data_IF_940936287514
#
_entry.id   IF_940936287514
#
_cell.length_a   1.000
_cell.length_b   1.000
_cell.length_c   1.000
_cell.angle_alpha   90.00
_cell.angle_beta   90.00
_cell.angle_gamma   90.00
#
_symmetry.space_group_name_H-M   'P 1'
#
loop_
_entity.id
_entity.type
_entity.pdbx_description
1 polymer ?
#
# COMPACT_ATOMS: atom_id res chain seq x y z
N UNK A 1 3.53 -30.51 -3.14
CA UNK A 1 2.91 -29.37 -2.82
C UNK A 1 3.19 -28.76 -1.94
N UNK A 2 3.39 -27.52 -2.85
CA UNK A 2 3.97 -26.06 -2.03
C UNK A 2 2.98 -25.78 -0.67
N UNK A 3 3.01 -26.02 0.06
CA UNK A 3 1.96 -25.28 1.19
C UNK A 3 2.14 -24.03 1.81
N UNK A 4 0.95 -23.45 1.19
CA UNK A 4 1.37 -22.07 1.95
C UNK A 4 1.61 -21.24 0.83
N UNK A 5 1.43 -20.98 -0.55
CA UNK A 5 2.38 -20.52 -1.42
C UNK A 5 1.52 -19.18 -1.76
N UNK A 6 -0.02 -19.70 -1.49
CA UNK A 6 -0.77 -18.40 -1.51
C UNK A 6 -0.05 -17.27 -0.39
N UNK A 7 -0.03 -17.57 0.46
CA UNK A 7 0.41 -16.65 2.03
C UNK A 7 1.82 -15.69 1.24
N UNK A 8 2.79 -16.37 0.65
CA UNK A 8 4.11 -16.21 0.45
C UNK A 8 4.10 -15.84 -0.69
N UNK A 9 3.07 -15.45 -1.75
CA UNK A 9 2.64 -15.32 -2.76
C UNK A 9 2.34 -13.49 -2.43
N UNK A 10 1.06 -13.25 -1.63
CA UNK A 10 0.66 -11.83 -0.94
C UNK A 10 1.98 -11.34 0.14
N UNK A 11 2.73 -12.37 0.72
CA UNK A 11 3.43 -11.29 1.31
C UNK A 11 5.17 -10.97 0.06
N UNK A 12 5.53 -11.70 -0.70
CA UNK A 12 6.06 -11.02 -1.83
C UNK A 12 5.91 -9.66 -2.44
N UNK A 13 4.49 -9.94 -2.74
CA UNK A 13 4.00 -8.54 -3.34
C UNK A 13 3.76 -7.85 -2.62
N UNK A 14 3.67 -7.83 -1.32
CA UNK A 14 3.30 -6.46 -0.28
C UNK A 14 4.80 -6.05 0.20
N UNK A 15 5.53 -6.66 0.54
CA UNK A 15 7.02 -6.17 0.50
C UNK A 15 7.87 -5.25 -1.15
N UNK A 16 7.32 -6.12 -1.65
CA UNK A 16 7.82 -5.49 -3.23
C UNK A 16 7.54 -4.10 -3.64
N UNK A 17 6.18 -3.87 -3.25
CA UNK A 17 5.65 -2.69 -3.37
C UNK A 17 5.96 -1.30 -2.23
N UNK A 18 6.42 -1.95 -1.18
CA UNK A 18 6.89 -1.32 -0.18
C UNK A 18 8.12 -0.85 -0.37
N UNK A 19 9.03 -2.16 -0.78
CA UNK A 19 10.50 -1.42 -0.92
C UNK A 19 10.48 -0.32 -2.18
N UNK A 20 9.53 -0.80 -3.14
CA UNK A 20 9.56 0.35 -4.20
C UNK A 20 9.50 1.93 -3.82
N UNK A 21 8.59 1.85 -2.69
CA UNK A 21 8.26 3.02 -2.35
C UNK A 21 9.53 3.64 -1.56
N UNK A 22 9.66 3.02 -0.72
CA UNK A 22 11.18 3.22 0.12
C UNK A 22 12.29 3.65 -0.36
N UNK A 23 12.74 3.02 -1.61
CA UNK A 23 13.97 3.33 -2.80
C UNK A 23 13.60 4.38 -3.33
N UNK A 24 12.52 4.68 -3.71
CA UNK A 24 12.17 5.68 -5.14
C UNK A 24 12.29 6.76 -3.64
N UNK A 25 11.39 7.17 -2.30
CA UNK A 25 12.06 7.66 -1.14
C UNK A 25 13.56 8.08 -1.13
N UNK A 26 13.94 7.11 -0.73
CA UNK A 26 15.68 7.00 -0.22
C UNK A 26 16.62 7.96 -1.52
N UNK A 27 15.66 7.99 -2.62
CA UNK A 27 16.93 8.21 -3.70
C UNK A 27 16.63 9.48 -3.91
N UNK A 28 15.29 9.76 -3.50
CA UNK A 28 14.69 11.52 -3.81
C UNK A 28 15.49 12.07 -2.57
N UNK A 29 15.61 11.71 -1.61
CA UNK A 29 15.99 12.06 -0.12
C UNK A 29 17.70 12.25 -0.65
N UNK A 30 18.55 11.38 -1.86
CA UNK A 30 20.05 11.57 -1.51
C UNK A 30 19.72 12.57 -2.70
N UNK A 31 19.05 12.94 -3.45
CA UNK A 31 19.21 13.56 -4.63
C UNK A 31 19.36 15.32 -4.03
N UNK A 32 18.29 15.47 -3.16
CA UNK A 32 18.14 16.83 -2.89
C UNK A 32 19.04 16.86 -1.82
N UNK A 33 19.53 16.09 -0.80
CA UNK A 33 20.54 16.47 0.50
C UNK A 33 21.70 16.55 -0.09
N UNK A 34 22.06 16.12 -0.92
CA UNK A 34 23.33 15.92 -1.76
C UNK A 34 23.28 17.41 -2.75
N UNK A 35 22.26 17.93 -2.96
CA UNK A 35 22.41 19.26 -3.76
C UNK A 35 22.92 19.02 -5.18
N UNK A 36 22.49 17.61 -5.75
CA UNK A 36 22.51 17.21 -7.22
C UNK A 36 21.59 17.50 -7.89
N UNK A 37 20.27 17.81 -7.01
CA UNK A 37 19.39 18.52 -7.92
C UNK A 37 18.65 19.14 -6.90
N UNK A 38 18.49 20.36 -7.11
CA UNK A 38 18.20 22.17 -6.65
C UNK A 38 16.15 21.48 -6.49
N UNK A 39 15.37 21.99 -5.45
CA UNK A 39 14.05 22.17 -5.71
C UNK A 39 13.77 23.22 -6.65
N UNK A 40 12.99 22.56 -8.17
CA UNK A 40 12.29 23.44 -8.93
C UNK A 40 11.45 24.10 -8.74
N UNK A 41 10.06 23.92 -7.50
CA UNK A 41 8.87 24.55 -7.25
C UNK A 41 8.89 24.77 -5.84
N UNK A 42 9.43 24.95 -4.80
CA UNK A 42 9.90 25.53 -3.19
C UNK A 42 8.52 26.56 -3.57
N UNK A 43 8.13 27.40 -3.81
CA UNK A 43 6.75 28.52 -4.02
C UNK A 43 5.83 27.75 -3.77
N UNK A 44 6.02 26.14 -4.15
CA UNK A 44 4.29 25.50 -4.55
C UNK A 44 4.14 24.88 -3.21
N UNK A 45 5.54 24.91 -2.44
CA UNK A 45 4.79 23.70 -1.27
C UNK A 45 3.62 24.11 -0.38
N UNK A 46 3.15 24.98 -0.07
CA UNK A 46 2.00 25.06 0.66
C UNK A 46 0.57 24.46 0.04
N UNK A 47 0.36 24.84 -1.46
CA UNK A 47 -0.64 24.45 -2.33
C UNK A 47 -0.13 22.85 -2.44
N UNK A 48 0.79 22.71 -2.83
CA UNK A 48 1.02 21.22 -2.46
C UNK A 48 0.81 19.53 -1.56
N UNK A 49 1.28 20.57 -0.45
CA UNK A 49 0.77 19.87 1.15
C UNK A 49 -0.59 20.10 0.88
N UNK A 50 -1.01 20.88 0.72
CA UNK A 50 -2.93 20.98 1.13
C UNK A 50 -3.44 19.78 -0.16
N UNK A 51 -2.83 19.51 -1.32
CA UNK A 51 -3.04 18.47 -2.02
C UNK A 51 -2.67 17.11 -1.59
N UNK A 52 -1.68 17.23 -1.24
CA UNK A 52 -0.98 15.95 -0.70
C UNK A 52 -1.53 15.26 0.51
N UNK A 53 -2.52 16.45 1.49
CA UNK A 53 -3.35 15.75 2.41
C UNK A 53 -4.41 15.41 1.86
N UNK A 54 -5.02 15.72 0.62
CA UNK A 54 -6.61 15.54 0.26
C UNK A 54 -6.22 13.82 -0.38
N UNK A 55 -5.00 13.80 -0.74
CA UNK A 55 -4.70 12.91 -1.54
C UNK A 55 -4.87 11.36 -1.04
N UNK A 56 -3.53 11.75 0.10
CA UNK A 56 -3.38 10.81 0.93
C UNK A 56 -4.90 10.72 2.08
N UNK A 57 -5.72 11.46 1.97
CA UNK A 57 -6.78 10.84 2.99
C UNK A 57 -7.64 10.41 2.36
N UNK A 58 -7.81 10.79 0.70
CA UNK A 58 -8.52 9.92 -0.65
C UNK A 58 -7.72 8.39 -0.16
N UNK A 59 -6.85 8.31 -0.48
CA UNK A 59 -6.00 7.03 -0.71
C UNK A 59 -6.35 5.88 0.65
N UNK A 60 -6.16 6.32 1.57
CA UNK A 60 -6.38 6.06 2.68
C UNK A 60 -7.73 5.62 3.23
N UNK A 61 -8.98 6.38 2.91
CA UNK A 61 -9.86 6.08 3.11
C UNK A 61 -10.03 4.86 1.61
N UNK A 62 -10.13 5.65 0.98
CA UNK A 62 -10.43 4.88 -0.69
C UNK A 62 -10.49 3.25 -0.58
N UNK A 63 -8.77 2.84 -0.24
CA UNK A 63 -8.20 1.61 0.33
C UNK A 63 -9.06 1.02 0.83
N UNK A 64 -9.25 1.86 2.18
CA UNK A 64 -9.73 0.64 3.45
C UNK A 64 -11.63 0.18 2.74
N UNK A 65 -12.06 1.34 2.61
CA UNK A 65 -13.37 1.38 2.22
C UNK A 65 -13.51 -0.08 1.37
N UNK A 66 -12.61 0.32 0.37
CA UNK A 66 -12.89 -0.23 -0.98
C UNK A 66 -12.23 -2.44 -0.66
N UNK A 67 -11.42 -2.45 0.22
CA UNK A 67 -11.24 -3.45 0.46
C UNK A 67 -12.26 -4.10 1.25
N UNK A 68 -12.45 -3.30 2.33
CA UNK A 68 -13.77 -3.88 3.50
C UNK A 68 -14.91 -4.34 2.48
N UNK A 69 -15.19 -3.44 1.90
CA UNK A 69 -16.42 -3.98 0.48
C UNK A 69 -16.11 -5.00 -0.15
N UNK A 70 -14.93 -5.19 -0.55
CA UNK A 70 -14.94 -6.31 -1.43
C UNK A 70 -14.69 -7.49 -0.34
N UNK A 71 -14.27 -7.59 0.50
CA UNK A 71 -14.28 -8.46 1.65
C UNK A 71 -15.62 -9.13 1.92
N UNK A 72 -16.61 -8.27 2.25
CA UNK A 72 -17.87 -8.62 2.59
C UNK A 72 -18.36 -8.95 1.44
N UNK A 73 -18.65 -8.67 0.02
CA UNK A 73 -18.95 -9.52 -1.27
C UNK A 73 -17.94 -10.90 -1.38
N UNK A 74 -16.49 -10.92 -1.12
CA UNK A 74 -16.17 -12.41 -1.29
C UNK A 74 -16.73 -13.39 0.05
N UNK A 75 -17.01 -13.08 1.14
CA UNK A 75 -17.46 -13.77 1.92
C UNK A 75 -19.04 -14.27 2.12
N UNK A 76 -19.65 -13.59 1.06
CA UNK A 76 -21.35 -13.69 0.89
C UNK A 76 -21.57 -14.64 -0.41
N UNK A 77 -20.20 -14.82 -1.16
CA UNK A 77 -20.00 -15.51 -2.63
C UNK A 77 -20.02 -17.01 -2.35
N UNK A 78 -20.97 -17.82 -2.71
CA UNK A 78 -20.74 -19.57 -2.97
C UNK A 78 -19.57 -20.02 -3.80
N UNK A 79 -18.53 -19.57 -3.58
CA UNK A 79 -17.03 -20.09 -4.31
C UNK A 79 -16.20 -21.20 -3.60
N UNK A 80 -15.38 -21.70 -3.80
CA UNK A 80 -14.55 -22.74 -3.41
C UNK A 80 -13.30 -21.69 -2.86
N UNK A 81 -12.42 -22.03 -1.51
CA UNK A 81 -11.58 -21.16 -1.01
C UNK A 81 -10.76 -20.84 -1.97
N UNK A 82 -10.17 -21.31 -3.39
CA UNK A 82 -9.45 -20.92 -4.35
C UNK A 82 -9.60 -19.83 -5.09
N UNK A 83 -11.39 -19.62 -5.44
CA UNK A 83 -12.23 -18.55 -6.14
C UNK A 83 -11.82 -17.24 -4.94
N UNK A 84 -12.44 -17.83 -3.68
CA UNK A 84 -12.31 -16.42 -2.70
C UNK A 84 -11.02 -15.78 -2.99
N UNK A 85 -9.71 -17.04 -2.60
CA UNK A 85 -8.63 -16.52 -2.65
C UNK A 85 -8.34 -15.53 -3.59
N UNK A 86 -8.57 -15.73 -5.23
CA UNK A 86 -8.11 -15.03 -6.03
C UNK A 86 -8.67 -13.78 -6.09
N UNK A 87 -10.08 -13.28 -5.93
CA UNK A 87 -10.79 -12.09 -5.45
C UNK A 87 -10.16 -11.29 -4.44
N UNK A 88 -10.08 -11.85 -3.30
CA UNK A 88 -9.12 -11.91 -2.39
C UNK A 88 -7.79 -11.11 -2.31
N UNK A 89 -7.06 -11.58 -3.21
CA UNK A 89 -5.43 -11.19 -3.68
C UNK A 89 -5.60 -9.89 -4.51
N UNK A 90 -6.23 -10.00 -5.20
CA UNK A 90 -6.87 -8.57 -6.78
C UNK A 90 -7.20 -7.73 -5.59
N UNK A 91 -8.54 -8.09 -4.23
CA UNK A 91 -8.99 -6.78 -3.51
C UNK A 91 -7.62 -6.50 -2.49
N UNK A 92 -6.65 -7.06 -2.05
CA UNK A 92 -5.47 -6.53 -1.35
C UNK A 92 -4.62 -5.87 -2.37
N UNK A 93 -4.33 -5.94 -3.64
CA UNK A 93 -3.82 -5.00 -4.57
C UNK A 93 -4.39 -3.87 -4.70
N UNK A 94 -5.22 -3.93 -5.02
CA UNK A 94 -6.47 -2.66 -5.10
C UNK A 94 -6.02 -1.60 -3.79
N UNK A 95 -6.34 -2.33 -2.89
CA UNK A 95 -6.07 -1.50 -1.54
C UNK A 95 -4.48 -1.10 -1.24
N UNK A 96 -3.39 -1.73 -2.06
CA UNK A 96 -1.95 -1.34 -1.85
C UNK A 96 -1.64 -0.32 -2.64
N UNK A 97 -2.23 -0.59 -3.95
CA UNK A 97 -2.11 0.36 -5.12
C UNK A 97 -2.35 1.94 -4.49
N UNK A 98 -3.89 2.40 -3.79
CA UNK A 98 -4.40 3.17 -3.31
C UNK A 98 -3.92 3.92 -2.22
N UNK A 99 -3.22 2.81 -1.65
CA UNK A 99 -1.98 3.32 -0.48
C UNK A 99 -0.82 4.07 -0.58
N UNK A 100 -0.43 2.89 -2.13
CA UNK A 100 1.18 3.32 -2.81
C UNK A 100 0.94 4.76 -3.62
N UNK A 101 -0.14 5.17 -4.15
CA UNK A 101 -0.39 6.26 -5.44
C UNK A 101 0.30 7.72 -4.10
N UNK A 102 -0.59 7.66 -2.81
CA UNK A 102 -0.01 9.32 -1.71
C UNK A 102 1.37 8.75 -1.61
N UNK A 103 1.69 8.05 -1.34
CA UNK A 103 3.17 8.08 -0.53
C UNK A 103 4.51 8.20 -2.02
N UNK A 104 4.04 7.99 -3.39
CA UNK A 104 5.02 8.24 -4.51
C UNK A 104 4.36 9.64 -4.49
N UNK A 105 3.28 10.22 -4.51
CA UNK A 105 2.80 11.63 -4.65
C UNK A 105 3.52 12.74 -3.91
N UNK A 106 3.33 12.42 -2.50
CA UNK A 106 3.97 12.74 -1.62
C UNK A 106 5.93 12.74 -1.99
N UNK A 107 6.20 12.18 -2.14
CA UNK A 107 7.92 11.55 -2.33
C UNK A 107 7.86 12.57 -3.58
N UNK A 108 6.82 12.47 -4.71
CA UNK A 108 7.58 13.61 -5.52
C UNK A 108 7.79 15.24 -5.28
N UNK A 109 6.71 15.15 -4.57
CA UNK A 109 6.26 17.03 -3.82
C UNK A 109 7.38 17.31 -3.25
N UNK A 110 8.06 16.12 -2.40
CA UNK A 110 9.63 16.26 -1.43
C UNK A 110 10.21 16.99 -2.23
N UNK A 111 10.39 16.02 -3.64
CA UNK A 111 11.55 16.29 -4.32
C UNK A 111 11.58 17.59 -5.18
N UNK A 112 10.42 17.63 -5.39
CA UNK A 112 9.96 19.72 -6.62
C UNK A 112 10.15 20.46 -5.38
N UNK A 113 10.35 20.35 -3.99
CA UNK A 113 9.79 21.46 -3.51
C UNK A 113 11.11 21.55 -2.04
N UNK A 114 11.77 20.97 -1.89
CA UNK A 114 12.59 20.05 -0.86
C UNK A 114 11.67 20.25 0.53
N UNK A 115 10.21 20.19 0.62
CA UNK A 115 9.94 20.67 2.00
C UNK A 115 9.54 18.79 2.86
N UNK A 116 10.41 19.23 3.57
CA UNK A 116 10.34 17.87 4.35
C UNK A 116 8.70 17.45 5.24
N UNK A 117 8.22 18.15 5.32
CA UNK A 117 7.00 17.60 5.44
C UNK A 117 5.87 16.60 4.89
N UNK A 118 6.46 16.71 3.51
CA UNK A 118 5.74 15.61 2.55
C UNK A 118 6.61 14.45 2.56
N UNK A 119 7.82 14.42 3.44
CA UNK A 119 8.25 13.18 4.29
C UNK A 119 7.71 12.66 5.16
N UNK A 120 7.02 13.60 6.24
CA UNK A 120 6.21 12.90 7.24
C UNK A 120 5.01 12.08 6.85
N UNK A 121 4.40 12.64 5.91
CA UNK A 121 3.41 12.27 5.37
C UNK A 121 3.99 10.71 4.62
N UNK A 122 4.59 10.47 3.91
CA UNK A 122 5.50 9.53 3.63
C UNK A 122 5.48 8.49 4.61
N UNK A 123 5.64 8.83 5.82
CA UNK A 123 5.97 7.47 6.97
C UNK A 123 5.09 7.69 7.54
N UNK A 124 3.71 8.14 7.59
CA UNK A 124 2.65 7.95 8.10
C UNK A 124 2.07 6.88 7.65
N UNK A 125 2.07 6.79 5.80
CA UNK A 125 1.77 6.47 5.00
C UNK A 125 2.03 4.98 4.81
N UNK A 126 2.95 4.72 4.76
CA UNK A 126 3.93 3.17 5.27
C UNK A 126 4.05 2.62 5.97
N UNK A 127 3.50 3.04 7.44
CA UNK A 127 2.82 2.73 8.89
C UNK A 127 1.90 1.97 8.07
N UNK A 128 0.43 2.93 7.57
CA UNK A 128 -0.50 2.30 7.91
C UNK A 128 -0.68 1.20 6.75
N UNK A 129 0.75 1.42 5.64
CA UNK A 129 0.85 0.50 4.73
C UNK A 129 1.29 -1.04 4.98
N UNK A 130 2.22 -1.02 6.13
CA UNK A 130 2.25 -2.36 6.63
C UNK A 130 1.85 -3.12 7.80
N UNK A 131 0.74 -1.77 8.07
CA UNK A 131 -0.67 -2.68 9.00
C UNK A 131 -1.48 -3.38 8.28
N UNK A 132 -1.41 -2.80 6.76
CA UNK A 132 -1.88 -3.96 5.96
C UNK A 132 -1.46 -5.17 5.01
N UNK A 133 -0.51 -5.48 5.84
CA UNK A 133 0.27 -6.45 5.60
C UNK A 133 -0.28 -7.89 5.89
N UNK A 134 -0.24 -8.91 5.34
CA UNK A 134 -0.64 -10.26 4.43
C UNK A 134 -0.49 -11.24 6.15
N UNK A 135 -1.09 -11.74 6.86
CA UNK A 135 -1.01 -12.83 8.03
C UNK A 135 -1.53 -13.75 7.51
N UNK A 136 -1.07 -15.03 7.89
CA UNK A 136 -2.04 -16.34 7.67
C UNK A 136 -3.28 -16.36 8.20
N UNK A 137 -3.17 -15.95 9.73
CA UNK A 137 -4.63 -15.71 10.31
C UNK A 137 -5.26 -15.03 10.43
N UNK A 138 -4.63 -13.55 9.77
CA UNK A 138 -5.59 -12.90 9.05
C UNK A 138 -6.60 -13.20 7.89
N UNK A 139 -5.89 -13.69 7.23
CA UNK A 139 -6.32 -14.42 6.18
C UNK A 139 -7.52 -15.50 6.20
N UNK A 140 -7.32 -16.20 6.98
CA UNK A 140 -8.28 -17.22 7.41
C UNK A 140 -9.27 -16.86 7.65
N UNK A 141 -9.75 -15.61 8.84
CA UNK A 141 -10.24 -14.87 9.52
C UNK A 141 -11.09 -13.94 8.56
N UNK A 142 -10.08 -13.62 7.53
CA UNK A 142 -10.81 -12.54 6.54
C UNK A 142 -11.44 -13.24 5.48
N UNK A 143 -11.34 -14.69 5.05
CA UNK A 143 -11.48 -15.61 4.12
C UNK A 143 -12.82 -16.34 4.84
N UNK A 144 -12.98 -16.43 6.22
CA UNK A 144 -13.39 -17.98 6.95
C UNK A 144 -13.37 -19.20 5.91
N UNK A 145 -11.91 -19.76 5.86
CA UNK A 145 -11.41 -20.44 5.88
C UNK A 145 -10.70 -21.57 6.44
N UNK A 146 -10.79 -22.57 6.83
CA UNK A 146 -10.20 -23.94 7.49
C UNK A 146 -8.52 -23.51 7.42
N UNK A 147 -7.92 -23.80 8.46
CA UNK A 147 -6.11 -24.17 8.28
C UNK A 147 -5.58 -25.35 6.95
N UNK A 148 -6.52 -26.13 6.86
CA UNK A 148 -6.37 -27.11 5.60
C UNK A 148 -6.70 -26.54 4.46
N UNK A 149 -7.81 -26.15 3.86
CA UNK A 149 -8.12 -25.41 2.96
C UNK A 149 -6.99 -24.17 2.54
N UNK A 150 -6.69 -23.18 4.04
CA UNK A 150 -5.15 -22.21 3.45
C UNK A 150 -4.03 -22.98 2.73
N UNK A 151 -3.83 -23.90 3.54
CA UNK A 151 -2.45 -24.93 3.33
C UNK A 151 -2.56 -25.09 1.47
N UNK A 152 -3.35 -25.86 1.14
CA UNK A 152 -4.14 -26.19 -0.06
C UNK A 152 -4.01 -25.30 -1.14
N UNK A 153 -4.23 -24.02 -0.58
CA UNK A 153 -3.61 -22.76 -1.68
C UNK A 153 -2.54 -22.26 -1.81
#
# INVERSE_FOLDING_TARGET
>A
MQKGAAFKMLSVLHKGLMMGQVFFSGICIYLVYSNSILPAAKELDKTLQVVALLVTAGGVYGGMTFFKKKLMQIRAMQADAKGKFELYRTACLIQWALLEGPSIFCTICFFLTGNYAFLALVLIILFIFVMTAPAKLKMQLQLQISEAELEDL
#
